data_IF_196517503043
#
_entry.id   IF_196517503043
#
_cell.length_a   1.000
_cell.length_b   1.000
_cell.length_c   1.000
_cell.angle_alpha   90.00
_cell.angle_beta   90.00
_cell.angle_gamma   90.00
#
_symmetry.space_group_name_H-M   'P 1'
#
loop_
_entity.id
_entity.type
_entity.pdbx_description
1 polymer ?
#
# COMPACT_ATOMS: atom_id res chain seq x y z
N UNK A 1 -13.74 -12.77 22.14
CA UNK A 1 -12.86 -12.17 22.24
C UNK A 1 -11.65 -11.35 21.18
N UNK A 2 -10.81 -13.01 21.87
CA UNK A 2 -9.51 -12.65 20.62
C UNK A 2 -9.40 -12.62 19.49
N UNK A 3 -10.79 -13.94 19.20
CA UNK A 3 -10.97 -14.54 17.77
C UNK A 3 -11.80 -13.64 17.22
N UNK A 4 -12.69 -12.68 17.65
CA UNK A 4 -13.45 -11.60 17.04
C UNK A 4 -12.27 -10.14 16.52
N UNK A 5 -11.79 -9.89 17.51
CA UNK A 5 -10.77 -9.44 17.07
C UNK A 5 -9.58 -9.34 16.01
N UNK A 6 -9.39 -10.72 15.75
CA UNK A 6 -8.43 -11.20 15.11
C UNK A 6 -9.01 -11.99 13.43
N UNK A 7 -10.20 -12.05 13.80
CA UNK A 7 -11.42 -11.44 12.22
C UNK A 7 -11.25 -10.05 12.22
N UNK A 8 -11.48 -9.32 12.79
CA UNK A 8 -12.08 -7.92 12.52
C UNK A 8 -10.61 -7.35 11.71
N UNK A 9 -9.55 -7.67 12.47
CA UNK A 9 -8.04 -7.13 12.01
C UNK A 9 -7.90 -8.01 10.84
N UNK A 10 -8.58 -8.91 10.14
CA UNK A 10 -8.03 -9.43 9.01
C UNK A 10 -9.02 -8.90 7.80
N UNK A 11 -9.82 -8.47 8.18
CA UNK A 11 -11.10 -8.21 7.39
C UNK A 11 -11.10 -6.88 6.82
N UNK A 12 -10.37 -6.02 7.61
CA UNK A 12 -9.48 -4.84 7.48
C UNK A 12 -8.43 -4.81 6.96
N UNK A 13 -7.59 -5.40 7.02
CA UNK A 13 -6.26 -5.87 6.26
C UNK A 13 -6.70 -6.30 4.70
N UNK A 14 -7.69 -6.91 5.19
CA UNK A 14 -8.24 -7.24 3.24
C UNK A 14 -9.28 -6.50 2.79
N UNK A 15 -9.51 -5.57 2.93
CA UNK A 15 -10.22 -4.04 2.28
C UNK A 15 -8.77 -3.39 2.05
N UNK A 16 -8.13 -3.17 2.98
CA UNK A 16 -6.95 -2.50 3.01
C UNK A 16 -5.73 -2.78 1.98
N UNK A 17 -5.61 -3.78 1.84
CA UNK A 17 -5.10 -4.49 0.92
C UNK A 17 -5.37 -4.15 -0.67
N UNK A 18 -6.74 -4.66 -0.87
CA UNK A 18 -7.76 -4.29 -2.11
C UNK A 18 -7.33 -2.54 -2.44
N UNK A 19 -7.15 -2.01 -1.41
CA UNK A 19 -7.53 -0.39 -2.28
C UNK A 19 -6.23 -0.33 -2.04
N UNK A 20 -4.88 -0.71 -1.07
CA UNK A 20 -3.35 -0.42 -2.09
C UNK A 20 -3.27 -0.82 -2.94
N UNK A 21 -3.41 -1.89 -3.27
CA UNK A 21 -3.19 -3.21 -4.36
C UNK A 21 -3.75 -2.29 -6.11
N UNK A 22 -5.22 -1.59 -5.60
CA UNK A 22 -5.82 -0.93 -6.72
C UNK A 22 -5.05 0.34 -6.93
N UNK A 23 -4.90 0.90 -5.66
CA UNK A 23 -4.37 2.51 -5.68
C UNK A 23 -2.96 2.52 -6.05
N UNK A 24 -2.01 1.44 -5.66
CA UNK A 24 -1.05 1.27 -6.20
C UNK A 24 -0.57 0.64 -7.99
N UNK A 25 -1.13 -0.01 -8.14
CA UNK A 25 -1.27 -0.72 -9.24
C UNK A 25 -1.87 0.10 -10.45
N UNK A 26 -2.63 0.93 -10.26
CA UNK A 26 -3.20 2.00 -10.85
C UNK A 26 -2.18 3.27 -10.86
N UNK A 27 -1.60 3.62 -10.20
CA UNK A 27 -0.60 4.37 -10.05
C UNK A 27 0.44 4.09 -10.99
N UNK A 28 1.25 2.60 -10.41
CA UNK A 28 2.32 2.37 -11.79
C UNK A 28 2.17 2.06 -13.01
N UNK A 29 0.67 1.79 -13.44
CA UNK A 29 0.03 1.68 -14.48
C UNK A 29 -0.14 3.31 -15.14
N UNK A 30 -0.11 3.98 -14.68
CA UNK A 30 0.45 5.66 -15.12
C UNK A 30 1.06 5.77 -15.09
N UNK A 31 2.41 5.55 -14.17
CA UNK A 31 3.74 6.04 -14.56
C UNK A 31 4.61 5.29 -15.65
N UNK A 32 4.15 4.34 -15.62
CA UNK A 32 4.61 3.25 -16.71
C UNK A 32 4.29 3.68 -18.40
N UNK A 33 2.84 4.35 -18.54
CA UNK A 33 1.93 4.76 -19.28
C UNK A 33 2.69 6.29 -19.62
N UNK A 34 3.07 7.04 -19.03
CA UNK A 34 3.80 8.18 -18.74
C UNK A 34 5.43 8.24 -19.63
N UNK A 35 6.52 7.05 -19.34
CA UNK A 35 7.34 6.64 -20.48
C UNK A 35 8.29 6.99 -19.94
N UNK A 36 8.57 7.14 -18.54
CA UNK A 36 9.43 7.42 -17.97
C UNK A 36 10.02 6.05 -17.38
N UNK A 37 9.48 5.16 -17.87
CA UNK A 37 10.52 3.27 -17.93
C UNK A 37 9.90 2.48 -18.77
N UNK A 38 10.78 1.93 -19.05
CA UNK A 38 10.48 0.59 -19.72
C UNK A 38 11.06 -0.60 -18.67
N UNK A 39 10.22 -1.20 -18.16
CA UNK A 39 10.21 -2.49 -17.31
C UNK A 39 10.19 -3.76 -17.66
N UNK A 40 10.80 -4.53 -17.10
CA UNK A 40 10.36 -5.93 -16.80
C UNK A 40 9.12 -6.25 -16.49
N UNK A 41 7.71 -6.31 -16.84
CA UNK A 41 6.80 -5.77 -16.14
C UNK A 41 6.57 -6.95 -15.41
N UNK A 42 6.98 -8.26 -15.46
CA UNK A 42 6.65 -9.69 -14.40
C UNK A 42 6.88 -9.38 -13.31
N UNK A 43 8.70 -9.00 -12.75
CA UNK A 43 9.25 -8.31 -11.40
C UNK A 43 8.49 -7.70 -10.43
N UNK A 44 8.55 -6.48 -11.43
CA UNK A 44 7.67 -5.38 -10.51
C UNK A 44 6.34 -5.49 -9.72
N UNK A 45 5.70 -6.44 -10.49
CA UNK A 45 4.31 -6.75 -10.42
C UNK A 45 4.11 -7.69 -8.80
N UNK A 46 4.85 -8.47 -8.83
CA UNK A 46 4.79 -9.84 -7.61
C UNK A 46 5.86 -8.97 -6.43
N UNK A 47 6.86 -7.89 -6.36
CA UNK A 47 7.26 -6.90 -5.58
C UNK A 47 6.68 -6.18 -5.41
N UNK A 48 5.64 -5.86 -5.90
CA UNK A 48 4.37 -4.39 -5.39
C UNK A 48 3.45 -5.53 -4.60
N UNK A 49 3.10 -6.96 -5.30
CA UNK A 49 1.68 -7.20 -4.19
C UNK A 49 2.29 -7.62 -3.26
N UNK A 50 3.92 -7.94 -2.80
CA UNK A 50 4.28 -8.28 -1.33
C UNK A 50 4.38 -7.45 -0.80
N UNK A 51 4.74 -5.82 -1.25
CA UNK A 51 4.88 -4.94 -0.38
C UNK A 51 3.48 -4.24 -0.32
N UNK A 52 2.28 -4.29 -0.81
CA UNK A 52 1.15 -4.31 -0.46
C UNK A 52 0.45 -5.21 0.72
N UNK A 53 0.68 -6.14 0.41
CA UNK A 53 0.33 -7.27 1.54
C UNK A 53 1.25 -6.47 2.87
N UNK A 54 2.25 -6.85 2.79
CA UNK A 54 3.17 -6.22 4.09
C UNK A 54 2.71 -4.95 4.63
N UNK A 55 2.34 -3.96 3.69
CA UNK A 55 1.60 -2.55 4.09
C UNK A 55 0.50 -2.69 4.70
N UNK A 56 -0.64 -3.63 4.27
CA UNK A 56 -1.78 -3.68 4.47
C UNK A 56 -2.14 -4.63 5.57
N UNK A 57 -1.30 -5.64 5.87
CA UNK A 57 -0.83 -6.29 7.08
C UNK A 57 -0.50 -5.30 8.57
N UNK A 58 0.66 -4.29 8.05
CA UNK A 58 0.95 -3.35 8.91
C UNK A 58 -0.07 -2.65 9.55
N UNK A 59 -0.52 -1.67 8.49
CA UNK A 59 -1.60 -0.74 8.62
C UNK A 59 -2.71 -1.26 9.50
N UNK A 60 -3.25 -2.84 9.04
CA UNK A 60 -4.49 -3.27 10.06
C UNK A 60 -4.11 -3.62 11.56
N UNK A 61 -2.72 -3.82 11.90
CA UNK A 61 -2.62 -4.09 12.96
C UNK A 61 -1.76 -2.73 14.05
N UNK A 62 -0.99 -1.70 13.22
CA UNK A 62 -0.87 -0.55 13.92
C UNK A 62 -2.16 0.53 14.15
N UNK A 63 -2.90 0.10 13.16
CA UNK A 63 -4.65 1.11 13.12
C UNK A 63 -5.62 0.54 14.43
N UNK A 64 -5.18 -0.96 14.30
CA UNK A 64 -6.11 -1.22 15.64
C UNK A 64 -5.60 -0.94 16.98
N UNK A 65 -3.97 -0.74 17.21
CA UNK A 65 -3.18 -0.28 18.21
C UNK A 65 -3.79 0.95 18.75
N UNK A 66 -3.65 1.98 17.58
CA UNK A 66 -4.04 3.06 17.45
C UNK A 66 -4.93 3.49 18.17
N UNK A 67 -6.44 3.25 17.86
CA UNK A 67 -7.91 3.13 17.39
C UNK A 67 -8.02 2.72 19.17
N UNK A 68 -7.57 1.61 19.66
CA UNK A 68 -7.34 1.24 20.60
C UNK A 68 -7.22 2.37 22.00
N UNK A 69 -5.86 3.07 21.49
CA UNK A 69 -5.31 3.96 22.53
C UNK A 69 -6.20 5.09 22.15
N UNK A 70 -6.36 5.38 21.30
CA UNK A 70 -7.51 6.73 21.03
C UNK A 70 -8.68 6.53 21.44
N UNK A 71 -9.43 5.55 21.57
CA UNK A 71 -10.72 5.46 22.32
C UNK A 71 -10.43 4.91 23.94
N UNK A 72 -9.53 5.04 24.12
CA UNK A 72 -8.97 4.91 25.96
C UNK A 72 -8.56 5.98 25.93
N UNK A 73 -8.22 6.87 25.54
CA UNK A 73 -8.37 8.37 26.03
C UNK A 73 -9.68 9.10 25.59
N UNK A 74 -10.55 9.05 24.62
CA UNK A 74 -11.40 9.85 24.02
C UNK A 74 -12.60 8.99 25.48
N UNK A 75 -12.43 7.89 26.10
CA UNK A 75 -13.60 7.28 26.90
C UNK A 75 -13.13 7.81 28.42
N UNK A 76 -12.25 8.30 28.48
CA UNK A 76 -11.70 9.31 30.27
C UNK A 76 -12.60 10.84 29.95
N UNK A 77 -12.74 11.20 28.77
CA UNK A 77 -13.56 12.41 29.10
C UNK A 77 -14.84 12.41 28.90
N UNK A 78 -15.54 11.19 28.51
CA UNK A 78 -16.85 11.56 28.12
C UNK A 78 -18.10 11.54 29.20
N UNK A 79 -18.81 12.23 29.70
CA UNK A 79 -19.48 12.80 31.15
C UNK A 79 -20.84 11.67 30.24
N UNK A 80 -21.30 11.75 29.10
CA UNK A 80 -22.48 11.55 28.76
C UNK A 80 -22.64 10.24 27.58
N UNK A 81 -23.45 9.50 27.99
CA UNK A 81 -23.45 7.95 26.81
C UNK A 81 -23.84 8.48 25.65
N UNK A 82 -24.35 9.78 24.85
CA UNK A 82 -24.52 9.78 23.68
C UNK A 82 -23.34 10.21 23.18
N UNK A 83 -22.43 11.57 23.96
CA UNK A 83 -20.31 11.29 23.56
C UNK A 83 -19.75 10.36 23.65
N UNK A 84 -19.94 9.27 24.40
CA UNK A 84 -19.12 8.27 24.60
C UNK A 84 -19.21 7.53 23.25
N UNK A 85 -20.70 7.44 22.09
CA UNK A 85 -20.75 7.14 21.48
C UNK A 85 -19.48 7.32 19.82
N UNK A 86 -20.02 8.64 20.36
CA UNK A 86 -19.79 9.93 19.00
C UNK A 86 -18.45 9.84 19.26
N UNK A 87 -17.81 9.67 20.35
CA UNK A 87 -15.97 9.77 20.66
C UNK A 87 -15.40 8.17 19.81
N UNK A 88 -16.26 7.07 20.57
CA UNK A 88 -15.89 6.02 20.18
C UNK A 88 -15.53 5.76 19.22
N UNK A 89 -16.83 6.16 17.85
CA UNK A 89 -16.61 5.92 16.72
C UNK A 89 -15.48 7.38 15.68
N UNK A 90 -15.72 8.31 16.33
CA UNK A 90 -15.10 9.48 15.87
C UNK A 90 -13.33 9.40 16.42
N UNK A 91 -12.75 9.37 17.47
CA UNK A 91 -11.42 8.64 17.97
C UNK A 91 -10.75 7.46 17.37
N UNK A 92 -11.49 6.48 17.53
CA UNK A 92 -11.15 4.83 16.38
C UNK A 92 -11.13 5.13 15.31
N UNK A 93 -11.99 6.02 14.25
CA UNK A 93 -11.85 6.13 12.85
C UNK A 93 -10.46 6.68 12.74
N UNK A 94 -10.13 7.94 13.29
CA UNK A 94 -8.58 8.95 12.85
C UNK A 94 -8.05 8.04 13.33
N UNK A 95 -7.89 7.18 14.36
CA UNK A 95 -6.14 6.15 14.42
C UNK A 95 -6.33 5.20 13.47
N UNK A 96 -7.00 4.56 12.69
CA UNK A 96 -7.62 3.61 11.96
C UNK A 96 -7.55 4.44 10.54
N UNK A 97 -7.57 5.62 10.12
CA UNK A 97 -6.99 6.47 8.70
C UNK A 97 -6.17 7.19 8.80
N UNK A 98 -5.58 7.42 9.85
CA UNK A 98 -3.98 8.10 9.89
C UNK A 98 -3.07 6.83 9.56
N UNK A 99 -3.38 5.80 10.19
CA UNK A 99 -3.02 4.65 9.95
C UNK A 99 -2.58 3.73 8.59
N UNK A 100 -3.58 4.39 7.77
CA UNK A 100 -3.90 4.17 6.17
C UNK A 100 -3.18 5.83 6.23
N UNK A 101 -2.78 6.39 5.82
CA UNK A 101 -2.48 7.28 5.46
C UNK A 101 -0.84 7.17 5.09
N UNK A 102 -0.92 6.56 6.37
CA UNK A 102 0.91 6.30 6.25
C UNK A 102 1.20 4.74 5.16
N UNK A 103 0.43 4.04 5.92
CA UNK A 103 0.59 2.90 5.32
C UNK A 103 1.12 3.38 3.61
N UNK A 104 -0.45 4.15 2.90
CA UNK A 104 -0.38 4.40 1.04
C UNK A 104 1.16 5.20 1.13
N UNK A 105 1.30 6.01 2.04
CA UNK A 105 2.79 7.08 2.03
C UNK A 105 4.14 6.22 1.75
N UNK A 106 4.33 4.96 2.45
CA UNK A 106 5.32 4.00 2.76
C UNK A 106 5.28 2.90 1.23
N UNK A 107 4.25 2.64 1.29
CA UNK A 107 3.82 2.43 -0.15
C UNK A 107 4.04 2.73 -1.19
N UNK A 108 3.77 3.80 -1.63
CA UNK A 108 4.09 4.47 -2.91
C UNK A 108 5.25 5.11 -2.82
N UNK A 109 6.19 5.21 -1.62
CA UNK A 109 7.45 5.92 -1.40
C UNK A 109 8.64 4.69 -1.75
N UNK A 110 7.96 3.77 -1.31
CA UNK A 110 9.11 2.32 -1.44
C UNK A 110 9.04 2.09 -2.87
N UNK A 111 7.55 1.85 -3.52
CA UNK A 111 7.12 1.36 -4.97
C UNK A 111 8.26 2.46 -6.06
N UNK A 112 7.95 3.43 -5.66
CA UNK A 112 8.45 4.46 -6.67
C UNK A 112 9.84 4.08 -6.53
N UNK A 113 10.63 4.22 -5.56
CA UNK A 113 12.39 3.28 -5.06
C UNK A 113 12.23 2.16 -6.18
N UNK A 114 11.69 1.47 -5.85
CA UNK A 114 11.99 -0.16 -6.66
C UNK A 114 11.75 -0.09 -8.16
N UNK A 115 10.54 0.98 -8.79
CA UNK A 115 10.77 1.13 -9.58
C UNK A 115 11.84 1.98 -10.57
N UNK A 116 12.44 3.08 -9.67
CA UNK A 116 13.43 3.48 -9.95
C UNK A 116 14.79 2.47 -10.56
N UNK A 117 14.95 1.63 -9.52
CA UNK A 117 15.65 0.49 -9.16
C UNK A 117 15.54 -0.62 -10.84
N UNK A 118 14.47 -0.76 -10.47
CA UNK A 118 13.80 -1.86 -11.95
C UNK A 118 14.47 -0.86 -13.27
N UNK A 119 14.93 0.32 -13.14
CA UNK A 119 14.72 0.31 -14.85
C UNK A 119 16.13 0.54 -15.07
N UNK A 120 17.24 -0.39 -14.12
CA UNK A 120 18.95 0.23 -14.85
C UNK A 120 18.87 -1.47 -16.06
N UNK A 121 19.37 -0.81 -17.08
CA UNK A 121 20.13 -1.58 -18.01
C UNK A 121 18.67 -2.05 -18.86
N UNK A 122 18.05 -1.87 -19.39
CA UNK A 122 17.98 -2.73 -21.07
C UNK A 122 18.66 -1.96 -22.27
N UNK A 123 19.95 -2.32 -21.98
CA UNK A 123 20.47 -2.02 -23.39
C UNK A 123 19.57 -2.91 -24.83
N UNK A 124 18.97 -2.50 -25.42
CA UNK A 124 18.13 -2.99 -27.09
C UNK A 124 19.36 -4.36 -27.07
N UNK A 125 19.69 -4.99 -27.17
CA UNK A 125 20.40 -5.98 -27.44
C UNK A 125 20.15 -6.49 -28.99
N UNK A 126 19.38 -5.60 -29.64
CA UNK A 126 18.93 -5.40 -31.26
C UNK A 126 20.16 -4.39 -31.95
N UNK A 127 21.17 -4.78 -32.08
CA UNK A 127 21.66 -4.47 -33.01
C UNK A 127 22.02 -5.66 -33.94
N UNK A 128 20.67 -5.54 -34.94
CA UNK A 128 20.35 -6.97 -35.83
C UNK A 128 20.55 -6.56 -37.25
N UNK A 129 21.61 -4.98 -37.67
CA UNK A 129 21.87 -4.69 -38.51
C UNK A 129 23.59 -4.43 -39.18
N UNK A 130 23.98 -5.31 -38.57
CA UNK A 130 25.78 -5.86 -38.45
C UNK A 130 25.77 -7.20 -39.57
N UNK A 131 24.49 -8.30 -39.66
CA UNK A 131 24.09 -8.90 -40.16
C UNK A 131 23.96 -9.27 -41.97
N UNK A 132 23.58 -7.97 -42.22
CA UNK A 132 23.45 -8.05 -43.48
C UNK A 132 24.23 -7.37 -44.50
N UNK A 133 25.76 -6.98 -43.77
CA UNK A 133 26.46 -6.70 -44.62
C UNK A 133 27.85 -7.79 -45.27
N UNK A 134 27.35 -9.01 -45.65
CA UNK A 134 28.11 -10.26 -45.65
C UNK A 134 28.04 -10.82 -47.04
N UNK A 135 26.67 -10.78 -47.31
CA UNK A 135 26.53 -11.24 -49.25
C UNK A 135 26.43 -10.43 -50.29
N UNK A 136 27.16 -9.59 -50.78
CA UNK A 136 26.88 -9.34 -52.14
C UNK A 136 28.64 -8.76 -52.47
#
# INVERSE_FOLDING_TARGET
MESELGLFAWLIALIWFLVYWVLGGVFFSVMALLRLVTIRKVRFSCLFTILALGCASGAAWGGIRLADEAVSHCLVDSETKAEAITAIFGCGFVGIFSAFLLGLIVLVSIGSILLRISTTETRPWINLDEAEEKHD
#
